data_IF_132925000605
#
_entry.id   IF_132925000605
#
_cell.length_a   1.000
_cell.length_b   1.000
_cell.length_c   1.000
_cell.angle_alpha   90.00
_cell.angle_beta   90.00
_cell.angle_gamma   90.00
#
_symmetry.space_group_name_H-M   'P 1'
#
loop_
_entity.id
_entity.type
_entity.pdbx_description
1 polymer ?
#
# COMPACT_ATOMS: atom_id res chain seq x y z
N UNK A 1 10.88 27.94 1.11
CA UNK A 1 11.15 26.31 0.93
C UNK A 1 10.04 25.62 -0.17
N UNK A 2 10.39 25.29 -0.95
CA UNK A 2 9.47 24.27 -1.66
C UNK A 2 9.97 23.18 -1.84
N UNK A 3 8.82 22.60 -0.75
CA UNK A 3 9.07 21.01 -0.24
C UNK A 3 8.87 20.57 -1.78
N UNK A 4 9.62 19.14 -1.83
CA UNK A 4 9.44 18.25 -2.62
C UNK A 4 7.74 17.51 -2.68
N UNK A 5 6.77 17.93 -3.35
CA UNK A 5 5.74 17.44 -3.66
C UNK A 5 5.51 15.91 -4.37
N UNK A 6 5.07 14.86 -3.61
CA UNK A 6 4.61 13.80 -4.29
C UNK A 6 3.18 13.84 -4.24
N UNK A 7 2.41 12.43 -5.14
CA UNK A 7 1.12 12.26 -4.74
C UNK A 7 0.68 10.77 -4.83
N UNK A 8 0.08 10.68 -4.07
CA UNK A 8 -0.30 8.86 -4.47
C UNK A 8 -2.28 8.75 -5.11
N UNK A 9 -2.35 7.98 -6.11
CA UNK A 9 -3.52 8.14 -6.33
C UNK A 9 -4.31 6.90 -6.33
N UNK A 10 -5.49 6.53 -5.51
CA UNK A 10 -5.97 5.33 -5.07
C UNK A 10 -7.12 5.39 -7.08
N UNK A 11 -6.95 4.54 -7.41
CA UNK A 11 -7.92 3.98 -8.32
C UNK A 11 -8.62 2.71 -8.17
N UNK A 12 -9.95 2.72 -8.29
CA UNK A 12 -10.96 1.53 -8.79
C UNK A 12 -11.25 0.87 -9.43
N UNK A 13 -10.87 -0.44 -10.01
CA UNK A 13 -11.51 -0.63 -11.53
C UNK A 13 -12.96 -0.81 -11.41
N UNK A 14 -13.43 -0.07 -12.80
CA UNK A 14 -15.08 0.03 -13.04
C UNK A 14 -15.49 -1.28 -13.47
N UNK A 15 -15.20 -2.45 -13.86
CA UNK A 15 -15.67 -3.69 -13.64
C UNK A 15 -15.55 -4.11 -12.46
N UNK A 16 -14.94 -4.40 -11.48
CA UNK A 16 -14.84 -4.86 -10.31
C UNK A 16 -14.18 -4.11 -9.30
N UNK A 17 -15.45 -4.16 -8.51
CA UNK A 17 -14.88 -3.00 -6.99
C UNK A 17 -14.14 -3.57 -6.12
N UNK A 18 -13.37 -4.67 -6.09
CA UNK A 18 -12.47 -5.16 -5.44
C UNK A 18 -11.42 -5.47 -5.70
N UNK A 19 -10.70 -4.81 -7.00
CA UNK A 19 -9.98 -4.11 -7.83
C UNK A 19 -9.56 -2.65 -7.49
N UNK A 20 -7.77 -2.32 -6.49
CA UNK A 20 -7.89 -1.37 -6.53
C UNK A 20 -6.05 -1.35 -6.68
N UNK A 21 -5.78 -0.16 -7.44
CA UNK A 21 -4.35 0.23 -7.42
C UNK A 21 -4.19 1.51 -6.94
N UNK A 22 -2.68 1.65 -6.41
CA UNK A 22 -2.06 2.66 -5.96
C UNK A 22 -0.90 2.85 -6.31
N UNK A 23 -1.02 4.65 -7.31
CA UNK A 23 -0.04 4.82 -7.67
C UNK A 23 0.24 6.31 -7.87
N UNK A 24 1.79 6.26 -7.58
CA UNK A 24 3.01 7.68 -7.35
C UNK A 24 2.95 7.96 -8.46
N UNK A 25 3.09 9.59 -8.43
CA UNK A 25 3.65 10.60 -9.01
C UNK A 25 4.29 12.02 -8.06
N UNK A 26 5.56 12.24 -9.25
CA UNK A 26 6.39 13.26 -8.64
C UNK A 26 6.23 14.42 -9.08
N UNK A 27 6.07 15.80 -8.22
CA UNK A 27 5.65 16.72 -8.95
C UNK A 27 7.39 17.37 -9.44
N UNK A 28 7.31 17.80 -10.90
CA UNK A 28 8.15 18.56 -11.43
C UNK A 28 9.36 17.40 -11.71
N UNK A 29 9.11 16.35 -11.67
CA UNK A 29 9.57 14.98 -13.08
C UNK A 29 8.88 15.13 -13.82
N UNK A 30 9.22 14.77 -15.11
CA UNK A 30 8.15 13.98 -16.36
C UNK A 30 8.15 12.56 -16.37
N UNK A 31 8.63 12.32 -15.24
CA UNK A 31 8.28 10.49 -15.18
C UNK A 31 6.89 10.16 -14.64
N UNK A 32 6.70 9.11 -15.76
CA UNK A 32 5.64 9.19 -15.45
C UNK A 32 4.73 8.15 -14.37
N UNK A 33 3.60 8.52 -14.18
CA UNK A 33 3.02 7.82 -12.89
C UNK A 33 3.08 6.41 -12.95
N UNK A 34 4.05 5.59 -11.79
CA UNK A 34 4.02 4.46 -11.47
C UNK A 34 3.42 3.92 -10.36
N UNK A 35 2.40 2.37 -11.04
CA UNK A 35 1.58 2.03 -10.14
C UNK A 35 2.98 1.38 -9.05
N UNK A 36 2.55 1.50 -7.64
CA UNK A 36 3.22 0.84 -6.65
C UNK A 36 2.76 -0.52 -6.48
N UNK A 37 1.22 -0.21 -6.08
CA UNK A 37 0.50 -1.94 -5.61
C UNK A 37 -0.75 -1.74 -6.24
N UNK A 38 -1.23 -3.13 -6.45
CA UNK A 38 -2.24 -3.78 -6.97
C UNK A 38 -3.05 -4.62 -5.96
N UNK A 39 -4.26 -4.33 -5.03
CA UNK A 39 -4.62 -5.01 -4.38
C UNK A 39 -6.02 -5.48 -4.82
N UNK A 40 -5.94 -7.10 -4.72
CA UNK A 40 -7.61 -7.87 -5.19
C UNK A 40 -7.93 -8.22 -4.22
N UNK A 41 -9.25 -7.85 -3.42
CA UNK A 41 -9.95 -8.70 -2.69
C UNK A 41 -10.29 -9.86 -3.13
N UNK A 42 -10.56 -11.17 -2.20
CA UNK A 42 -11.20 -12.16 -2.39
C UNK A 42 -12.79 -11.92 -2.13
N UNK A 43 -13.47 -12.73 -2.76
CA UNK A 43 -15.01 -12.76 -2.63
C UNK A 43 -15.41 -13.22 -0.88
N UNK A 44 -15.56 -12.71 0.07
CA UNK A 44 -15.42 -12.74 1.25
C UNK A 44 -16.77 -11.93 1.97
N UNK A 45 -17.89 -12.19 2.76
CA UNK A 45 -18.89 -11.86 3.23
C UNK A 45 -18.47 -10.88 4.01
N UNK A 46 -17.59 -10.72 4.59
CA UNK A 46 -16.63 -9.64 5.74
C UNK A 46 -16.19 -8.86 4.97
N UNK A 47 -15.81 -8.43 3.59
CA UNK A 47 -15.11 -7.52 3.34
C UNK A 47 -16.47 -6.89 2.43
N UNK A 48 -17.02 -6.40 3.54
CA UNK A 48 -18.09 -4.87 2.74
C UNK A 48 -16.50 -3.68 2.43
N UNK A 49 -17.77 -2.74 1.79
CA UNK A 49 -16.82 -2.08 0.95
C UNK A 49 -16.12 -0.82 1.69
N UNK A 50 -16.64 -0.27 3.24
CA UNK A 50 -15.96 0.42 4.42
C UNK A 50 -14.82 -0.61 4.74
N UNK A 51 -14.78 -1.63 4.62
CA UNK A 51 -13.41 -2.41 5.37
C UNK A 51 -12.32 -2.32 4.21
N UNK A 52 -12.85 -2.48 2.77
CA UNK A 52 -11.95 -2.71 1.85
C UNK A 52 -11.39 -1.17 1.72
N UNK A 53 -12.21 -0.20 1.39
CA UNK A 53 -12.04 1.37 1.75
C UNK A 53 -11.05 2.05 2.94
N UNK A 54 -11.41 1.27 4.24
CA UNK A 54 -10.39 1.35 5.49
C UNK A 54 -8.81 0.64 5.16
N UNK A 55 -8.83 0.10 4.93
CA UNK A 55 -7.15 -1.41 4.12
C UNK A 55 -6.90 -0.52 3.19
N UNK A 56 -7.22 -0.38 2.18
CA UNK A 56 -6.77 0.57 0.97
C UNK A 56 -6.38 1.89 1.39
N UNK A 57 -6.99 2.67 2.04
CA UNK A 57 -6.53 4.01 2.81
C UNK A 57 -5.33 3.54 3.72
N UNK A 58 -5.45 3.02 4.34
CA UNK A 58 -4.32 2.33 5.44
C UNK A 58 -2.84 2.20 4.87
N UNK A 59 -2.59 0.61 3.34
CA UNK A 59 -2.31 0.89 2.76
C UNK A 59 -1.04 1.83 1.87
N UNK A 60 -2.00 2.98 1.05
CA UNK A 60 -1.76 4.18 0.98
C UNK A 60 -0.77 5.26 2.01
N UNK A 61 -1.32 5.15 3.00
CA UNK A 61 -0.97 6.00 4.09
C UNK A 61 0.52 5.27 4.74
N UNK A 62 0.76 4.01 4.71
CA UNK A 62 1.85 3.61 4.35
C UNK A 62 3.21 3.70 3.91
N UNK A 63 2.49 3.46 2.72
CA UNK A 63 3.44 3.63 1.47
C UNK A 63 4.07 5.09 1.39
N UNK A 64 3.09 6.51 1.78
CA UNK A 64 3.47 7.63 1.93
C UNK A 64 4.48 8.24 2.83
N UNK A 65 4.23 7.45 4.26
CA UNK A 65 5.24 7.52 5.52
C UNK A 65 6.70 7.06 4.61
N UNK A 66 6.58 5.84 4.27
CA UNK A 66 7.93 5.10 3.46
C UNK A 66 8.72 5.74 2.32
N UNK A 67 7.59 6.63 1.68
CA UNK A 67 8.37 7.08 0.54
C UNK A 67 8.90 8.43 1.66
N UNK A 68 8.37 8.62 2.36
CA UNK A 68 8.96 10.22 3.45
C UNK A 68 10.43 9.93 3.89
N UNK A 69 9.83 8.65 4.27
CA UNK A 69 11.09 7.90 4.99
C UNK A 69 12.55 7.51 4.24
N UNK A 70 12.04 7.27 2.91
CA UNK A 70 13.35 6.33 2.04
C UNK A 70 13.81 7.70 1.74
N UNK A 71 12.94 9.06 1.42
CA UNK A 71 13.98 10.51 0.81
C UNK A 71 14.57 11.21 2.08
N UNK A 72 13.97 10.92 3.18
CA UNK A 72 14.84 11.68 4.35
C UNK A 72 16.06 10.67 4.76
N UNK A 73 16.00 9.71 4.46
CA UNK A 73 17.35 8.48 4.76
C UNK A 73 18.47 8.74 3.43
N UNK A 74 19.29 9.54 3.78
CA UNK A 74 20.96 9.43 2.57
C UNK A 74 21.01 8.03 3.92
N UNK A 75 21.32 6.78 3.03
CA UNK A 75 21.68 5.40 3.27
C UNK A 75 21.02 4.68 4.55
N UNK A 76 19.91 3.64 4.37
CA UNK A 76 19.77 2.76 5.42
C UNK A 76 19.69 1.34 4.70
N UNK A 77 20.70 0.92 5.36
CA UNK A 77 21.13 -0.96 4.75
C UNK A 77 20.25 -1.64 6.23
N UNK A 78 19.02 -1.47 5.67
CA UNK A 78 18.09 -2.05 6.65
C UNK A 78 16.76 -3.16 5.55
N UNK A 79 16.64 -2.95 4.83
CA UNK A 79 15.73 -3.79 4.00
C UNK A 79 15.32 -5.08 4.78
N UNK A 80 16.40 -6.01 4.96
CA UNK A 80 16.23 -7.39 5.14
C UNK A 80 15.52 -7.63 6.41
N UNK A 81 15.37 -6.96 7.47
CA UNK A 81 14.98 -6.78 8.60
C UNK A 81 13.41 -6.14 8.31
N UNK A 82 13.22 -5.40 7.99
CA UNK A 82 11.94 -5.20 7.98
C UNK A 82 11.08 -6.17 6.75
N UNK A 83 11.73 -6.40 5.96
CA UNK A 83 10.58 -7.42 5.49
C UNK A 83 10.49 -8.83 5.78
N UNK A 84 11.35 -9.51 7.17
CA UNK A 84 11.36 -10.46 7.84
C UNK A 84 10.41 -10.25 8.61
N UNK A 85 10.08 -8.95 9.37
CA UNK A 85 8.78 -8.29 9.86
C UNK A 85 7.41 -8.39 8.92
N UNK A 86 7.33 -7.99 7.76
CA UNK A 86 5.69 -7.67 6.98
C UNK A 86 5.73 -9.14 6.87
N UNK A 87 6.71 -10.31 7.05
CA UNK A 87 6.03 -11.91 6.44
C UNK A 87 5.87 -12.22 7.79
N UNK A 88 6.37 -12.10 8.74
CA UNK A 88 5.87 -12.45 10.18
C UNK A 88 4.10 -12.02 10.32
N UNK A 89 3.78 -10.70 10.13
CA UNK A 89 2.70 -10.33 10.35
C UNK A 89 1.21 -10.99 9.35
N UNK A 90 1.54 -11.16 7.88
CA UNK A 90 1.01 -11.67 7.20
C UNK A 90 0.77 -13.41 7.55
N UNK A 91 1.75 -13.82 7.92
CA UNK A 91 1.73 -15.24 8.56
C UNK A 91 0.85 -15.49 9.91
N UNK A 92 0.85 -14.20 10.84
CA UNK A 92 0.24 -14.57 11.79
C UNK A 92 -1.45 -13.88 11.44
N UNK A 93 -1.46 -13.17 10.69
CA UNK A 93 -2.41 -12.97 10.14
C UNK A 93 -3.25 -14.51 9.50
N UNK A 94 -3.06 -14.71 8.76
CA UNK A 94 -3.14 -16.29 8.04
C UNK A 94 -3.31 -17.34 9.15
N UNK A 95 -2.81 -17.28 10.05
CA UNK A 95 -2.86 -18.10 10.83
C UNK A 95 -4.19 -17.86 12.29
N UNK A 96 -4.49 -16.60 12.35
CA UNK A 96 -5.85 -16.12 12.93
C UNK A 96 -6.48 -16.54 11.91
N UNK A 97 -6.98 -16.08 10.98
CA UNK A 97 -8.25 -16.65 9.51
C UNK A 97 -8.18 -18.03 9.42
N UNK A 98 -7.21 -19.15 9.92
CA UNK A 98 -7.80 -20.50 9.64
C UNK A 98 -7.86 -21.17 10.96
N UNK A 99 -7.90 -19.97 12.39
CA UNK A 99 -8.66 -20.47 13.51
C UNK A 99 -9.98 -20.29 13.92
N UNK A 100 -10.49 -19.75 12.45
CA UNK A 100 -12.14 -19.31 12.87
C UNK A 100 -12.81 -19.72 11.22
N UNK A 101 -11.93 -20.65 10.48
CA UNK A 101 -12.50 -21.81 10.11
C UNK A 101 -13.12 -22.86 10.51
#
# INVERSE_FOLDING_TARGET
MSGEQFTLTISQSASDNRDFAIHFSEQGKKKKETQLVQIQFSDMPWFDEAFMDELVASVARKLATRIIDSKSQSDNKNSKATEANARRIVKDVLEKMRKYQ
#
